data_IF_091082102460
#
_entry.id   IF_091082102460
#
_cell.length_a   1.000
_cell.length_b   1.000
_cell.length_c   1.000
_cell.angle_alpha   90.00
_cell.angle_beta   90.00
_cell.angle_gamma   90.00
#
_symmetry.space_group_name_H-M   'P 1'
#
loop_
_entity.id
_entity.type
_entity.pdbx_description
1 polymer ?
#
# COMPACT_ATOMS: atom_id res chain seq x y z
N UNK A 1 5.61 -36.63 -1.17
CA UNK A 1 4.82 -36.09 0.13
C UNK A 1 4.86 -35.78 1.93
N UNK A 2 5.74 -36.38 2.46
CA UNK A 2 5.96 -35.75 3.38
C UNK A 2 5.98 -34.14 3.60
N UNK A 3 6.85 -33.49 2.83
CA UNK A 3 6.85 -31.84 3.07
C UNK A 3 6.03 -31.19 2.81
N UNK A 4 4.40 -31.56 2.77
CA UNK A 4 3.38 -31.43 2.51
C UNK A 4 2.38 -31.17 4.05
N UNK A 5 3.26 -32.55 4.98
CA UNK A 5 2.64 -32.77 5.98
C UNK A 5 3.28 -31.85 6.98
N UNK A 6 4.28 -30.95 6.96
CA UNK A 6 4.94 -30.38 8.11
C UNK A 6 4.85 -28.92 7.64
N UNK A 7 4.30 -28.41 6.41
CA UNK A 7 3.53 -27.44 6.23
C UNK A 7 2.65 -26.52 6.87
N UNK A 8 2.59 -25.42 7.51
CA UNK A 8 1.13 -24.88 7.88
C UNK A 8 0.32 -24.90 6.73
N UNK A 9 -1.21 -24.25 7.05
CA UNK A 9 -1.85 -24.26 6.34
C UNK A 9 -1.85 -22.56 5.73
N UNK A 10 -2.25 -22.00 4.33
CA UNK A 10 -2.10 -20.83 3.96
C UNK A 10 -3.66 -20.25 4.07
N UNK A 11 -3.37 -19.01 4.35
CA UNK A 11 -4.36 -18.22 4.68
C UNK A 11 -4.48 -16.97 4.00
N UNK A 12 -5.38 -16.09 3.75
CA UNK A 12 -5.72 -14.88 2.98
C UNK A 12 -4.82 -13.65 3.46
N UNK A 13 -4.64 -13.31 4.85
CA UNK A 13 -4.04 -12.92 5.16
C UNK A 13 -2.85 -13.19 5.40
N UNK A 14 -1.48 -12.46 5.05
CA UNK A 14 -0.21 -12.04 5.40
C UNK A 14 0.24 -12.51 7.17
N UNK A 15 -0.75 -11.88 7.91
CA UNK A 15 -0.65 -11.55 8.96
C UNK A 15 -0.49 -13.27 9.89
N UNK A 16 -1.96 -13.86 9.27
CA UNK A 16 -2.34 -15.55 9.58
C UNK A 16 -1.46 -16.23 9.19
N UNK A 17 -0.78 -16.15 8.26
CA UNK A 17 0.32 -17.08 6.97
C UNK A 17 1.61 -16.64 8.30
N UNK A 18 1.73 -15.88 8.81
CA UNK A 18 2.79 -15.65 9.87
C UNK A 18 2.40 -15.99 10.85
N UNK A 19 1.78 -16.05 11.64
CA UNK A 19 1.23 -16.64 12.73
C UNK A 19 0.94 -18.15 12.63
N UNK A 20 0.69 -19.10 11.48
CA UNK A 20 0.38 -20.18 10.75
C UNK A 20 1.65 -21.25 11.09
N UNK A 21 2.53 -20.22 10.30
CA UNK A 21 4.18 -20.65 10.44
C UNK A 21 4.69 -20.71 11.90
N UNK A 22 4.50 -19.83 12.28
CA UNK A 22 5.01 -19.84 13.79
C UNK A 22 4.51 -20.46 14.64
N UNK A 23 3.15 -20.90 14.84
CA UNK A 23 2.30 -22.22 16.02
C UNK A 23 2.99 -23.93 15.02
N UNK A 24 3.41 -23.83 13.96
CA UNK A 24 3.57 -25.12 13.16
C UNK A 24 4.88 -25.12 13.44
N UNK A 25 5.79 -23.87 12.90
CA UNK A 25 7.33 -24.60 13.43
C UNK A 25 7.76 -24.55 15.07
N UNK A 26 7.10 -23.96 15.41
CA UNK A 26 7.31 -23.89 17.33
C UNK A 26 7.01 -25.72 17.60
N UNK A 27 5.93 -25.51 17.56
CA UNK A 27 5.01 -26.84 17.79
C UNK A 27 5.91 -28.36 17.52
N UNK A 28 6.04 -28.55 15.96
CA UNK A 28 7.09 -29.14 15.47
C UNK A 28 8.51 -29.38 16.29
N UNK A 29 9.01 -28.14 16.14
CA UNK A 29 10.28 -28.04 16.83
C UNK A 29 10.44 -28.35 18.23
N UNK A 30 9.11 -28.13 19.22
CA UNK A 30 9.03 -28.29 20.74
C UNK A 30 8.98 -29.93 21.08
N UNK A 31 7.73 -30.65 19.86
CA UNK A 31 7.74 -31.89 19.87
C UNK A 31 9.13 -32.61 19.84
N UNK A 32 9.75 -32.22 18.72
CA UNK A 32 11.22 -32.73 18.59
C UNK A 32 12.22 -32.86 19.52
N UNK A 33 12.15 -31.71 20.68
CA UNK A 33 12.76 -31.42 21.71
C UNK A 33 12.32 -32.09 22.96
N UNK A 34 11.19 -32.38 22.74
CA UNK A 34 10.72 -33.03 24.32
C UNK A 34 10.90 -34.96 23.86
N UNK A 35 10.96 -35.05 22.21
CA UNK A 35 10.97 -36.90 22.23
C UNK A 35 12.38 -36.63 22.25
N UNK A 36 13.57 -35.87 22.05
CA UNK A 36 15.12 -35.81 22.74
C UNK A 36 15.11 -36.06 24.32
N UNK A 37 14.09 -35.85 24.90
CA UNK A 37 14.24 -35.58 26.57
C UNK A 37 13.48 -37.03 26.64
N UNK A 38 12.89 -37.40 26.13
CA UNK A 38 11.80 -38.94 26.64
C UNK A 38 12.71 -39.73 26.25
N UNK A 39 13.51 -39.88 25.05
CA UNK A 39 14.46 -40.87 25.17
C UNK A 39 15.65 -40.86 26.28
N UNK A 40 16.12 -39.70 26.50
CA UNK A 40 17.06 -39.80 27.25
C UNK A 40 16.37 -40.47 28.90
N UNK A 41 15.45 -39.88 29.10
CA UNK A 41 14.86 -40.07 30.30
C UNK A 41 14.60 -41.62 30.64
N UNK A 42 13.70 -42.27 29.20
CA UNK A 42 13.45 -43.65 29.20
C UNK A 42 14.64 -44.83 29.30
N UNK A 43 15.97 -44.10 29.18
CA UNK A 43 17.23 -44.44 29.46
C UNK A 43 18.15 -44.84 30.78
N UNK A 44 17.21 -43.84 31.95
CA UNK A 44 17.24 -44.07 33.36
C UNK A 44 16.58 -45.07 34.00
N UNK A 45 15.96 -45.83 33.35
CA UNK A 45 15.15 -46.27 34.05
C UNK A 45 14.07 -46.40 35.01
N UNK A 46 14.28 -45.33 35.52
CA UNK A 46 12.55 -44.87 36.59
C UNK A 46 11.48 -43.63 35.71
N UNK A 47 10.46 -44.84 36.58
CA UNK A 47 9.43 -43.87 36.49
C UNK A 47 9.12 -43.08 37.09
N UNK A 48 9.10 -41.61 36.16
CA UNK A 48 8.67 -40.43 36.63
C UNK A 48 7.85 -40.06 36.40
N UNK A 49 6.96 -39.18 36.97
CA UNK A 49 5.75 -38.04 36.95
C UNK A 49 6.15 -37.12 35.88
N UNK A 50 7.69 -36.74 35.61
CA UNK A 50 7.58 -35.91 34.42
C UNK A 50 7.50 -36.66 33.34
N UNK A 51 7.70 -37.93 32.97
CA UNK A 51 7.40 -38.52 31.87
C UNK A 51 5.50 -38.68 31.32
N UNK A 52 4.82 -38.63 32.13
CA UNK A 52 3.59 -37.85 31.94
C UNK A 52 2.96 -36.37 31.23
N UNK A 53 4.11 -35.47 32.42
CA UNK A 53 3.92 -34.21 32.17
C UNK A 53 4.21 -34.27 30.35
N UNK A 54 5.73 -34.40 30.14
CA UNK A 54 5.92 -34.50 28.95
C UNK A 54 5.65 -35.43 27.62
N UNK A 55 4.54 -36.34 27.83
CA UNK A 55 3.79 -37.28 26.71
C UNK A 55 2.54 -36.10 26.60
N UNK A 56 2.00 -35.26 27.95
CA UNK A 56 0.91 -34.66 27.76
C UNK A 56 1.45 -33.45 27.07
N UNK A 57 2.24 -32.67 26.88
CA UNK A 57 3.22 -31.63 26.78
C UNK A 57 2.85 -31.81 24.69
N UNK A 58 3.29 -32.80 24.46
CA UNK A 58 3.77 -33.39 23.13
C UNK A 58 2.55 -33.51 22.36
N UNK A 59 1.46 -34.56 23.13
CA UNK A 59 0.02 -34.53 22.64
C UNK A 59 -1.16 -32.85 22.58
N UNK A 60 -0.20 -32.11 23.73
CA UNK A 60 -1.16 -30.74 23.30
C UNK A 60 -0.74 -29.90 21.75
N UNK A 61 0.72 -30.34 21.70
CA UNK A 61 1.83 -29.95 20.46
C UNK A 61 1.16 -30.28 19.19
N UNK A 62 0.71 -31.68 19.27
CA UNK A 62 0.08 -32.36 17.86
C UNK A 62 -1.46 -31.93 17.96
N UNK A 63 -1.97 -31.66 19.27
CA UNK A 63 -3.23 -31.12 18.84
C UNK A 63 -3.85 -29.63 18.48
N UNK A 64 -2.59 -28.94 18.70
CA UNK A 64 -2.52 -27.85 18.45
C UNK A 64 -2.32 -27.83 17.11
N UNK A 65 -1.54 -28.51 16.49
CA UNK A 65 -0.91 -28.62 14.73
C UNK A 65 -2.64 -28.87 13.96
N UNK A 66 -2.98 -29.81 14.85
CA UNK A 66 -4.61 -30.18 14.68
C UNK A 66 -5.45 -29.26 14.25
N UNK A 67 -5.61 -28.08 15.17
CA UNK A 67 -6.46 -27.22 15.37
C UNK A 67 -6.43 -26.00 14.42
N UNK A 68 -5.09 -26.21 13.55
CA UNK A 68 -4.20 -25.39 12.87
C UNK A 68 -4.66 -25.66 11.91
N UNK A 69 -4.74 -26.75 11.47
CA UNK A 69 -5.20 -27.19 9.86
C UNK A 69 -6.65 -27.46 10.03
N UNK A 70 -7.30 -26.95 10.99
CA UNK A 70 -9.17 -26.53 10.47
C UNK A 70 -9.51 -25.46 10.57
N UNK A 71 -8.41 -24.38 10.35
CA UNK A 71 -8.19 -22.94 9.99
C UNK A 71 -8.32 -22.22 10.96
N UNK A 72 -8.24 -22.35 12.18
CA UNK A 72 -8.95 -21.75 13.38
C UNK A 72 -7.38 -21.42 14.11
N UNK A 73 -6.64 -20.53 13.79
CA UNK A 73 -5.37 -19.81 13.76
C UNK A 73 -5.13 -19.64 15.61
N UNK A 74 -6.78 -18.46 16.42
CA UNK A 74 -6.81 -18.27 17.40
C UNK A 74 -6.77 -19.00 18.69
N UNK A 75 -8.03 -20.31 18.63
CA UNK A 75 -7.62 -21.42 18.86
C UNK A 75 -6.35 -22.23 18.89
N UNK A 76 -5.85 -22.48 18.18
CA UNK A 76 -4.72 -23.13 18.03
C UNK A 76 -3.50 -22.67 18.72
N UNK A 77 -3.56 -21.57 18.95
CA UNK A 77 -2.59 -20.85 19.85
C UNK A 77 -2.64 -20.41 21.35
N UNK A 78 -4.64 -19.91 21.29
CA UNK A 78 -4.12 -20.27 23.00
C UNK A 78 -4.29 -21.63 23.52
N UNK A 79 -4.49 -22.59 22.86
CA UNK A 79 -4.70 -24.15 23.28
C UNK A 79 -3.22 -24.57 23.65
N UNK A 80 -2.29 -24.17 22.67
CA UNK A 80 -0.85 -24.56 23.01
C UNK A 80 -0.32 -23.59 23.98
N UNK A 81 -0.88 -22.20 24.20
CA UNK A 81 -0.39 -21.25 25.68
C UNK A 81 -1.05 -21.63 26.63
N UNK A 82 -2.10 -22.20 26.55
CA UNK A 82 -2.61 -22.06 27.75
C UNK A 82 -2.45 -23.83 28.62
N UNK A 83 -2.21 -24.54 27.72
CA UNK A 83 -2.37 -26.21 28.19
C UNK A 83 -0.71 -26.53 28.47
N UNK A 84 0.12 -24.97 27.34
CA UNK A 84 1.63 -25.52 27.73
C UNK A 84 2.34 -25.28 29.15
N UNK A 85 1.61 -23.86 29.14
CA UNK A 85 1.57 -22.80 30.57
C UNK A 85 1.18 -23.83 32.04
N UNK A 86 -0.27 -24.24 31.77
CA UNK A 86 -0.53 -25.55 32.84
C UNK A 86 0.30 -26.57 32.71
N UNK A 87 0.79 -27.21 31.91
CA UNK A 87 1.54 -28.50 31.81
C UNK A 87 2.93 -27.76 32.45
N UNK A 88 3.55 -27.11 32.32
CA UNK A 88 5.24 -26.17 33.21
C UNK A 88 4.58 -26.05 34.74
N UNK A 89 3.04 -25.72 34.77
CA UNK A 89 3.04 -25.61 36.12
C UNK A 89 2.20 -26.51 37.31
N UNK A 90 2.03 -28.04 36.28
CA UNK A 90 2.13 -28.95 37.01
C UNK A 90 3.48 -29.89 36.86
N UNK A 91 4.48 -29.46 35.79
CA UNK A 91 5.75 -30.19 36.23
C UNK A 91 6.16 -29.64 37.29
N UNK A 92 6.43 -28.26 37.77
CA UNK A 92 6.93 -27.35 38.65
C UNK A 92 6.32 -28.12 40.30
N UNK A 93 4.90 -28.19 39.76
CA UNK A 93 4.39 -28.58 41.46
C UNK A 93 4.92 -29.98 41.85
N UNK A 94 5.36 -31.16 40.84
CA UNK A 94 5.45 -32.96 41.25
C UNK A 94 6.82 -32.84 41.34
N UNK A 95 8.09 -31.76 40.57
CA UNK A 95 9.24 -31.91 40.64
C UNK A 95 10.05 -31.11 42.04
N UNK A 96 10.57 -30.45 41.38
CA UNK A 96 11.54 -29.57 42.39
C UNK A 96 10.97 -28.29 43.00
N UNK A 97 9.47 -28.20 42.87
CA UNK A 97 9.14 -27.12 43.11
C UNK A 97 9.77 -25.44 42.20
N UNK A 98 9.76 -24.32 43.67
CA UNK A 98 10.00 -23.11 43.03
C UNK A 98 11.54 -23.16 42.29
N UNK A 99 12.18 -24.85 42.85
CA UNK A 99 13.87 -24.56 42.49
C UNK A 99 14.01 -25.13 40.66
N UNK A 100 12.89 -25.69 40.02
CA UNK A 100 13.00 -26.59 38.73
C UNK A 100 13.49 -25.36 37.69
N UNK A 101 13.67 -26.17 37.36
CA UNK A 101 14.35 -25.32 35.31
C UNK A 101 13.48 -25.22 35.06
N UNK A 102 12.03 -25.88 34.88
CA UNK A 102 10.88 -26.02 33.88
C UNK A 102 10.18 -24.51 34.02
N UNK A 103 10.40 -23.56 35.56
CA UNK A 103 9.88 -22.49 35.39
C UNK A 103 10.42 -21.00 34.22
N UNK A 104 11.44 -21.68 33.52
CA UNK A 104 12.28 -21.13 32.46
C UNK A 104 11.74 -21.04 31.63
N UNK A 105 10.80 -21.86 30.74
CA UNK A 105 9.70 -22.53 29.93
C UNK A 105 8.59 -21.60 29.89
N UNK A 106 8.11 -20.65 31.06
CA UNK A 106 7.06 -19.60 31.13
C UNK A 106 7.48 -18.41 30.22
N UNK A 107 8.83 -18.28 30.34
CA UNK A 107 9.58 -16.95 29.58
C UNK A 107 8.73 -17.61 27.93
N UNK A 108 9.41 -18.63 27.13
CA UNK A 108 9.19 -19.26 25.98
C UNK A 108 7.84 -19.16 25.74
N UNK A 109 6.74 -19.65 26.74
CA UNK A 109 5.15 -19.89 26.76
C UNK A 109 4.78 -18.27 26.50
N UNK A 110 5.22 -17.15 27.23
CA UNK A 110 4.90 -15.81 27.11
C UNK A 110 5.43 -15.04 25.99
N UNK A 111 6.42 -15.10 25.35
CA UNK A 111 6.96 -15.02 24.28
C UNK A 111 5.50 -15.67 23.34
N UNK A 112 5.74 -16.73 23.18
CA UNK A 112 5.06 -17.80 22.17
C UNK A 112 3.74 -16.77 22.61
N UNK A 113 2.85 -16.24 23.39
CA UNK A 113 1.66 -16.07 23.23
C UNK A 113 1.33 -14.34 22.96
N UNK A 114 2.71 -13.85 23.31
CA UNK A 114 2.94 -12.32 22.41
C UNK A 114 3.01 -12.75 21.00
N UNK A 115 3.73 -13.51 20.69
CA UNK A 115 3.74 -13.40 19.15
C UNK A 115 2.33 -14.16 18.09
N UNK A 116 2.27 -14.89 19.07
CA UNK A 116 0.88 -16.24 18.13
C UNK A 116 -0.53 -15.35 18.58
N UNK A 117 -0.62 -14.75 19.62
CA UNK A 117 -2.26 -13.99 19.91
C UNK A 117 -2.09 -12.81 19.91
N UNK A 118 -1.19 -11.63 21.22
CA UNK A 118 -0.70 -10.58 21.18
C UNK A 118 -0.29 -10.45 22.67
N UNK A 119 0.50 -8.88 22.36
CA UNK A 119 1.27 -8.42 23.43
C UNK A 119 0.67 -8.55 24.41
N UNK A 120 -0.48 -8.39 24.80
CA UNK A 120 -1.36 -8.35 26.46
C UNK A 120 -1.53 -9.72 26.46
N UNK A 121 -1.82 -10.16 26.06
CA UNK A 121 -2.11 -12.44 26.29
C UNK A 121 -1.02 -12.29 26.57
N UNK A 122 0.22 -12.51 26.13
CA UNK A 122 1.81 -11.83 26.40
C UNK A 122 2.09 -11.93 28.17
N UNK A 123 1.67 -10.04 28.03
CA UNK A 123 2.04 -9.76 29.16
C UNK A 123 1.30 -10.52 30.58
N UNK A 124 -0.13 -10.99 30.27
CA UNK A 124 -1.10 -11.92 31.17
C UNK A 124 -0.27 -13.41 31.43
N UNK A 125 0.05 -14.04 30.45
CA UNK A 125 1.03 -14.96 30.86
C UNK A 125 2.36 -15.22 31.61
N UNK A 126 3.06 -13.77 31.91
CA UNK A 126 3.85 -13.64 32.18
C UNK A 126 3.57 -13.21 33.95
N UNK A 127 2.32 -12.44 34.33
CA UNK A 127 1.73 -12.18 35.26
C UNK A 127 0.77 -13.54 36.32
N UNK A 128 0.12 -14.42 35.10
CA UNK A 128 -0.23 -15.51 35.79
C UNK A 128 1.50 -16.73 35.75
N UNK A 129 2.19 -16.42 35.59
CA UNK A 129 3.46 -17.27 35.43
C UNK A 129 4.71 -16.65 37.16
N UNK A 130 4.05 -15.26 37.16
CA UNK A 130 4.46 -14.87 38.58
C UNK A 130 3.77 -15.27 39.71
N UNK A 131 2.49 -15.47 39.64
CA UNK A 131 1.89 -15.95 40.51
C UNK A 131 1.55 -17.14 40.85
N UNK A 132 1.62 -18.29 40.22
CA UNK A 132 2.23 -19.60 39.79
C UNK A 132 3.33 -19.63 40.46
N UNK A 133 4.54 -19.11 40.58
CA UNK A 133 6.08 -19.36 41.14
C UNK A 133 5.36 -18.84 42.78
N UNK A 134 4.64 -17.61 43.38
CA UNK A 134 4.36 -17.29 44.51
C UNK A 134 3.66 -18.48 44.80
N UNK A 135 2.78 -18.85 44.40
CA UNK A 135 1.75 -20.09 44.84
C UNK A 135 2.64 -21.22 44.80
N UNK A 136 3.59 -21.66 44.53
CA UNK A 136 4.21 -23.00 44.64
C UNK A 136 5.33 -22.64 45.95
N UNK A 137 5.75 -21.26 45.85
CA UNK A 137 6.42 -20.83 46.90
C UNK A 137 5.48 -20.77 48.43
N UNK A 138 4.61 -20.69 48.32
CA UNK A 138 3.51 -20.54 49.53
C UNK A 138 3.27 -21.98 49.90
N UNK A 139 3.33 -22.74 48.85
CA UNK A 139 3.05 -24.27 49.38
C UNK A 139 4.45 -25.18 49.44
N UNK A 140 5.42 -24.94 49.38
CA UNK A 140 6.36 -25.24 49.80
C UNK A 140 6.74 -24.43 51.18
N UNK A 141 6.99 -23.24 51.37
CA UNK A 141 6.68 -23.23 52.89
C UNK A 141 5.40 -23.47 54.05
N UNK A 142 4.51 -23.81 53.30
CA UNK A 142 3.50 -24.61 54.26
C UNK A 142 3.52 -26.16 54.33
N UNK A 143 4.79 -26.82 53.34
CA UNK A 143 5.32 -28.41 53.41
C UNK A 143 3.96 -29.10 52.88
N UNK A 144 3.61 -28.32 52.22
CA UNK A 144 2.04 -29.26 51.02
C UNK A 144 3.14 -29.65 50.39
N UNK A 145 4.26 -29.64 49.58
CA UNK A 145 4.81 -30.20 48.43
C UNK A 145 5.91 -31.40 48.97
N UNK A 146 6.01 -32.32 48.40
CA UNK A 146 6.85 -33.75 48.47
C UNK A 146 7.96 -33.11 47.29
N UNK A 147 8.90 -32.74 47.39
CA UNK A 147 9.89 -32.10 46.47
C UNK A 147 10.84 -33.35 45.91
N UNK A 148 10.85 -33.39 45.01
CA UNK A 148 12.21 -34.41 44.17
C UNK A 148 13.22 -33.68 44.10
N UNK A 149 14.64 -33.77 43.92
CA UNK A 149 15.50 -32.85 44.08
C UNK A 149 15.80 -33.40 42.69
N UNK A 150 15.89 -32.70 41.42
CA UNK A 150 16.66 -33.21 40.17
C UNK A 150 18.42 -32.99 40.64
N UNK A 151 19.23 -34.47 39.86
CA UNK A 151 20.28 -34.69 39.88
C UNK A 151 21.11 -33.87 38.85
N UNK A 152 22.21 -33.61 39.30
CA UNK A 152 22.97 -32.11 38.52
C UNK A 152 22.58 -32.33 37.05
N UNK A 153 22.98 -33.84 36.33
CA UNK A 153 22.83 -34.43 35.14
C UNK A 153 21.46 -34.13 34.78
N UNK A 154 20.28 -34.40 35.01
CA UNK A 154 18.97 -34.20 35.28
C UNK A 154 18.30 -32.51 34.66
N UNK A 155 19.31 -31.86 36.00
CA UNK A 155 19.28 -30.59 36.05
C UNK A 155 19.64 -29.49 34.65
N UNK A 156 21.03 -30.04 34.27
CA UNK A 156 21.21 -29.89 32.99
C UNK A 156 21.23 -30.27 31.56
N UNK A 157 20.55 -31.23 31.60
CA UNK A 157 19.46 -32.00 30.20
C UNK A 157 18.19 -30.90 30.58
N UNK A 158 17.48 -30.83 31.24
CA UNK A 158 16.41 -29.96 31.36
C UNK A 158 16.28 -28.48 30.82
N UNK A 159 17.67 -27.74 31.44
CA UNK A 159 18.31 -26.56 31.35
C UNK A 159 18.93 -26.47 29.87
N UNK A 160 19.13 -27.20 29.08
CA UNK A 160 19.80 -27.58 27.73
C UNK A 160 18.13 -27.46 26.90
N UNK A 161 17.43 -28.66 27.10
CA UNK A 161 16.51 -28.30 26.25
C UNK A 161 15.26 -26.74 26.16
N UNK A 162 15.46 -26.40 27.85
CA UNK A 162 14.49 -25.11 27.62
C UNK A 162 15.19 -23.94 26.99
N UNK A 163 16.65 -23.74 26.83
CA UNK A 163 17.19 -22.69 26.18
C UNK A 163 17.28 -23.01 24.85
N UNK A 164 17.50 -24.57 24.41
CA UNK A 164 16.88 -25.05 22.99
C UNK A 164 15.62 -24.33 22.52
N UNK A 165 14.51 -24.67 23.46
CA UNK A 165 13.26 -23.92 22.57
C UNK A 165 12.89 -22.62 22.90
N UNK A 166 13.30 -21.86 23.89
CA UNK A 166 14.13 -20.72 24.04
C UNK A 166 14.62 -20.29 22.73
N UNK A 167 15.84 -20.16 22.43
CA UNK A 167 16.71 -20.34 20.97
C UNK A 167 15.84 -20.40 19.97
N UNK A 168 14.98 -21.53 19.66
CA UNK A 168 13.99 -21.41 18.00
C UNK A 168 13.17 -20.41 18.54
N UNK A 169 12.27 -20.31 19.39
CA UNK A 169 11.63 -19.07 19.68
C UNK A 169 12.42 -17.64 19.38
N UNK A 170 13.09 -17.38 19.39
CA UNK A 170 14.11 -16.28 19.45
C UNK A 170 14.21 -15.90 17.51
N UNK A 171 14.81 -17.12 16.84
CA UNK A 171 15.43 -17.71 15.83
C UNK A 171 14.08 -17.52 14.91
N UNK A 172 12.87 -17.63 14.65
CA UNK A 172 11.76 -17.68 14.72
C UNK A 172 11.02 -16.50 14.62
N UNK A 173 11.14 -15.40 15.34
CA UNK A 173 11.35 -14.63 15.91
C UNK A 173 12.24 -13.12 15.39
N UNK A 174 13.29 -13.31 15.48
CA UNK A 174 14.04 -12.57 14.70
C UNK A 174 13.77 -12.65 13.26
N UNK A 175 14.24 -14.24 12.22
CA UNK A 175 13.86 -13.97 11.03
C UNK A 175 12.10 -13.69 10.99
N UNK A 176 11.05 -13.84 11.56
CA UNK A 176 9.77 -12.96 11.26
C UNK A 176 9.97 -11.00 11.20
N UNK A 177 10.64 -10.79 11.79
CA UNK A 177 10.88 -9.67 11.94
C UNK A 177 11.70 -8.93 11.28
N UNK A 178 12.73 -9.53 10.47
CA UNK A 178 13.27 -9.54 9.50
C UNK A 178 12.44 -9.26 8.16
N UNK A 179 11.55 -10.46 7.67
CA UNK A 179 10.86 -10.61 6.64
C UNK A 179 10.06 -9.24 6.78
N UNK A 180 9.56 -9.40 7.77
CA UNK A 180 8.20 -7.63 8.27
C UNK A 180 9.09 -6.86 7.73
N UNK A 181 10.17 -6.40 8.48
CA UNK A 181 11.56 -4.69 7.60
C UNK A 181 10.91 -4.99 6.41
N UNK A 182 11.68 -6.07 5.76
CA UNK A 182 12.11 -6.16 4.00
C UNK A 182 10.74 -5.64 3.16
N UNK A 183 9.63 -6.44 3.74
CA UNK A 183 8.65 -5.94 3.52
C UNK A 183 8.28 -4.92 3.19
N UNK A 184 8.12 -3.78 4.41
CA UNK A 184 7.97 -2.61 4.76
C UNK A 184 8.52 -1.93 3.75
N UNK A 185 10.36 -1.94 3.79
CA UNK A 185 10.97 -1.67 2.93
C UNK A 185 10.54 -1.08 1.64
N UNK A 186 10.87 -2.59 0.62
CA UNK A 186 9.93 -2.55 -0.68
C UNK A 186 8.77 -1.75 -0.46
N UNK A 187 7.64 -1.82 0.34
CA UNK A 187 6.25 -1.07 0.50
C UNK A 187 6.73 0.42 0.40
N UNK A 188 7.65 1.11 0.99
CA UNK A 188 8.00 2.44 0.83
C UNK A 188 8.71 2.64 -0.05
N UNK A 189 9.53 1.76 -0.88
CA UNK A 189 10.14 2.09 -1.95
C UNK A 189 9.49 2.12 -3.62
N UNK A 190 8.12 1.11 -3.34
CA UNK A 190 7.12 1.17 -3.97
C UNK A 190 6.09 2.27 -4.11
N UNK A 191 6.00 3.25 -2.59
CA UNK A 191 5.16 4.06 -2.69
C UNK A 191 5.82 5.19 -3.05
N UNK A 192 7.22 5.19 -2.64
CA UNK A 192 8.00 6.68 -2.87
C UNK A 192 8.28 6.67 -4.91
N UNK A 193 8.18 5.63 -5.06
CA UNK A 193 8.39 5.73 -7.11
C UNK A 193 6.73 5.91 -7.29
N UNK A 194 5.96 5.80 -7.10
CA UNK A 194 4.64 5.78 -7.85
C UNK A 194 4.25 7.29 -6.78
N UNK A 195 4.41 8.01 -6.06
CA UNK A 195 5.02 9.36 -6.05
C UNK A 195 5.55 10.22 -6.94
N UNK A 196 6.46 9.66 -7.05
CA UNK A 196 7.73 9.95 -8.27
C UNK A 196 6.92 10.46 -9.56
N UNK A 197 6.33 9.37 -10.05
CA UNK A 197 4.93 9.22 -11.33
C UNK A 197 3.93 9.54 -11.41
N UNK A 198 3.50 10.25 -10.18
CA UNK A 198 2.59 11.23 -10.17
C UNK A 198 2.83 12.49 -9.91
N UNK A 199 4.00 12.84 -9.58
CA UNK A 199 4.73 14.55 -9.97
C UNK A 199 5.26 14.70 -10.89
N UNK A 200 5.61 13.74 -11.94
CA UNK A 200 6.07 13.23 -13.17
C UNK A 200 4.67 13.81 -14.29
N UNK A 201 3.93 13.11 -14.48
CA UNK A 201 2.83 12.92 -14.84
C UNK A 201 1.61 14.16 -14.16
N UNK A 202 1.61 14.62 -13.24
CA UNK A 202 1.06 16.32 -12.96
C UNK A 202 1.94 17.75 -13.85
N UNK A 203 3.31 17.10 -13.80
CA UNK A 203 3.81 18.27 -14.36
C UNK A 203 3.44 18.24 -16.14
N UNK A 204 4.05 17.02 -16.47
CA UNK A 204 3.19 16.89 -18.13
C UNK A 204 1.82 17.34 -18.05
N UNK A 205 0.84 16.90 -16.99
CA UNK A 205 -0.69 17.51 -17.77
C UNK A 205 -0.54 18.95 -17.18
N UNK A 206 -0.11 19.66 -16.81
CA UNK A 206 0.15 20.98 -16.41
C UNK A 206 0.77 21.70 -17.69
N UNK A 207 1.65 21.05 -18.32
CA UNK A 207 2.24 21.23 -19.83
C UNK A 207 1.66 21.60 -20.93
N UNK A 208 0.73 20.23 -20.45
CA UNK A 208 -0.16 20.26 -21.90
C UNK A 208 -1.20 21.23 -21.65
N UNK A 209 -1.77 20.63 -20.36
CA UNK A 209 -3.07 21.81 -20.34
C UNK A 209 -2.85 23.30 -20.77
N UNK A 210 -1.99 23.84 -20.20
CA UNK A 210 -0.59 25.40 -20.32
C UNK A 210 -0.79 25.85 -22.44
N UNK A 211 -0.32 24.55 -22.74
CA UNK A 211 -0.04 24.49 -24.23
C UNK A 211 -1.36 24.51 -25.27
N UNK A 212 -2.39 23.57 -24.60
CA UNK A 212 -3.74 23.45 -25.09
C UNK A 212 -4.37 24.97 -25.00
N UNK A 213 -4.06 25.55 -23.62
CA UNK A 213 -4.90 27.07 -23.52
C UNK A 213 -4.15 28.14 -24.41
N UNK A 214 -2.94 28.24 -24.53
CA UNK A 214 -2.52 28.63 -25.56
C UNK A 214 -2.70 28.70 -26.69
N UNK A 215 -2.61 27.30 -27.58
CA UNK A 215 -3.25 27.22 -28.86
C UNK A 215 -4.69 27.76 -28.93
N UNK A 216 -5.67 27.04 -28.31
CA UNK A 216 -7.14 27.71 -28.11
C UNK A 216 -7.20 29.30 -28.12
N UNK A 217 -6.52 29.61 -27.47
CA UNK A 217 -6.42 31.44 -27.36
C UNK A 217 -6.47 32.20 -28.29
N UNK A 218 -4.93 31.62 -29.16
CA UNK A 218 -4.76 31.89 -30.73
C UNK A 218 -6.06 31.46 -32.04
N UNK A 219 -6.51 30.08 -31.73
CA UNK A 219 -7.44 29.90 -32.10
C UNK A 219 -8.35 31.17 -32.17
N UNK A 220 -9.05 31.30 -30.76
CA UNK A 220 -10.29 32.13 -30.89
C UNK A 220 -10.05 33.38 -30.75
N UNK A 221 -8.48 34.12 -31.39
CA UNK A 221 -7.96 35.20 -31.97
C UNK A 221 -8.44 35.51 -32.99
N UNK A 222 -8.02 34.23 -33.96
CA UNK A 222 -8.14 34.25 -35.35
C UNK A 222 -9.45 33.89 -35.95
N UNK A 223 -10.76 33.29 -34.84
CA UNK A 223 -12.06 33.20 -35.27
C UNK A 223 -12.61 34.45 -34.91
N UNK A 224 -12.33 35.17 -34.33
CA UNK A 224 -12.70 36.89 -33.82
C UNK A 224 -12.60 37.65 -35.19
N UNK A 225 -11.07 37.87 -35.24
CA UNK A 225 -10.51 38.40 -36.55
C UNK A 225 -11.42 38.23 -37.98
N UNK A 226 -11.73 36.65 -38.38
CA UNK A 226 -12.37 36.74 -39.37
C UNK A 226 -13.63 36.55 -39.42
N UNK A 227 -14.79 36.95 -37.91
CA UNK A 227 -15.90 37.06 -37.36
C UNK A 227 -15.98 38.80 -38.26
N UNK A 228 -15.22 39.09 -37.73
CA UNK A 228 -15.11 40.60 -37.76
C UNK A 228 -14.90 41.02 -39.13
N UNK A 229 -14.40 40.39 -40.19
CA UNK A 229 -14.04 40.26 -41.79
C UNK A 229 -15.71 39.79 -42.43
N UNK A 230 -16.21 38.85 -41.57
CA UNK A 230 -17.48 38.38 -42.33
C UNK A 230 -18.70 39.17 -42.07
N UNK A 231 -18.41 40.10 -40.83
CA UNK A 231 -19.70 40.88 -40.53
C UNK A 231 -19.34 42.44 -41.71
N UNK A 232 -18.00 42.46 -41.78
CA UNK A 232 -17.78 43.87 -42.86
C UNK A 232 -18.32 43.51 -44.38
N UNK A 233 -17.94 42.32 -45.10
CA UNK A 233 -18.80 42.22 -45.64
C UNK A 233 -20.30 41.57 -45.91
N UNK A 234 -21.06 41.17 -45.06
CA UNK A 234 -22.30 41.21 -44.70
C UNK A 234 -23.09 42.43 -44.87
N UNK A 235 -21.97 43.41 -43.87
CA UNK A 235 -22.32 44.96 -44.22
C UNK A 235 -22.36 45.93 -45.43
N UNK A 236 -21.37 45.14 -46.43
CA UNK A 236 -21.19 45.75 -48.12
C UNK A 236 -22.25 45.11 -48.62
N UNK A 237 -22.65 43.67 -48.68
CA UNK A 237 -23.25 43.05 -49.16
C UNK A 237 -24.72 43.80 -48.88
N UNK A 238 -25.48 43.93 -48.16
CA UNK A 238 -26.45 44.69 -47.94
C UNK A 238 -27.12 46.12 -48.34
N UNK A 239 -25.81 46.79 -48.06
CA UNK A 239 -25.66 47.91 -49.27
C UNK A 239 -25.97 47.86 -50.36
N UNK A 240 -25.14 46.97 -51.07
CA UNK A 240 -25.60 46.68 -52.91
C UNK A 240 -26.87 46.59 -52.79
N UNK A 241 -27.49 45.39 -52.21
CA UNK A 241 -28.60 45.09 -52.11
C UNK A 241 -30.07 46.23 -52.31
N UNK A 242 -29.68 46.92 -50.92
CA UNK A 242 -30.28 48.47 -51.15
C UNK A 242 -30.28 48.88 -52.49
N UNK A 243 -31.96 49.24 -53.56
CA UNK A 243 -31.62 49.79 -54.33
C UNK A 243 -30.99 51.39 -54.70
N UNK A 244 -30.11 51.23 -54.21
CA UNK A 244 -29.22 52.89 -54.52
C UNK A 244 -28.75 53.12 -56.02
N UNK A 245 -28.66 54.57 -56.74
CA UNK A 245 -27.86 54.24 -57.73
C UNK A 245 -26.78 54.56 -57.58
N UNK A 246 -25.88 53.64 -58.43
CA UNK A 246 -24.66 53.66 -58.43
C UNK A 246 -23.62 54.55 -58.39
N UNK A 247 -23.97 56.06 -58.69
CA UNK A 247 -23.47 56.71 -58.12
C UNK A 247 -23.43 57.27 -56.83
N UNK A 248 -24.46 56.91 -55.97
CA UNK A 248 -24.29 57.01 -54.51
C UNK A 248 -24.00 56.02 -53.64
N UNK A 249 -24.21 54.69 -54.52
CA UNK A 249 -23.63 53.32 -53.92
C UNK A 249 -21.84 53.06 -53.98
N UNK A 250 -21.26 53.45 -55.11
CA UNK A 250 -19.84 53.21 -55.30
C UNK A 250 -18.68 53.92 -54.29
N UNK A 251 -19.13 55.30 -54.24
CA UNK A 251 -18.46 56.19 -52.81
C UNK A 251 -18.61 55.75 -51.55
N UNK A 252 -19.89 55.40 -51.50
CA UNK A 252 -19.94 54.53 -49.95
C UNK A 252 -19.68 53.12 -49.60
N UNK A 253 -18.82 52.09 -50.95
CA UNK A 253 -18.30 51.12 -50.89
C UNK A 253 -17.14 51.33 -50.67
N UNK A 254 -16.31 51.77 -51.94
CA UNK A 254 -14.85 52.47 -51.42
C UNK A 254 -14.76 53.31 -49.81
N UNK A 255 -15.60 53.35 -49.52
CA UNK A 255 -15.33 54.52 -48.05
C UNK A 255 -15.25 53.49 -47.24
N UNK A 256 -16.37 52.11 -46.98
CA UNK A 256 -16.79 50.81 -46.06
C UNK A 256 -15.62 50.36 -46.13
N UNK A 257 -14.74 49.86 -47.28
CA UNK A 257 -13.54 49.13 -47.65
C UNK A 257 -12.44 49.36 -47.10
N UNK A 258 -12.07 50.86 -47.21
CA UNK A 258 -11.28 52.00 -46.31
C UNK A 258 -11.42 51.74 -45.21
N UNK A 259 -12.25 51.89 -44.08
CA UNK A 259 -12.77 51.97 -43.13
C UNK A 259 -12.63 50.24 -41.89
N UNK A 260 -13.24 49.42 -42.99
CA UNK A 260 -13.27 48.07 -42.52
C UNK A 260 -11.72 46.99 -42.52
N UNK A 261 -11.57 47.75 -43.63
CA UNK A 261 -9.73 46.80 -43.96
C UNK A 261 -8.74 47.62 -43.52
N UNK A 262 -8.99 48.85 -42.95
CA UNK A 262 -7.74 49.60 -42.88
C UNK A 262 -6.58 50.63 -43.33
N UNK A 263 -7.36 50.17 -45.24
CA UNK A 263 -6.87 50.85 -46.22
C UNK A 263 -7.01 52.16 -46.20
N UNK A 264 -5.95 52.95 -47.12
CA UNK A 264 -5.43 54.17 -47.04
C UNK A 264 -6.20 54.48 -48.05
N UNK A 265 -6.21 53.81 -49.15
CA UNK A 265 -7.07 54.16 -50.13
C UNK A 265 -7.63 53.11 -50.88
N UNK A 266 -8.92 53.43 -51.46
CA UNK A 266 -9.94 52.19 -52.35
C UNK A 266 -10.14 53.24 -53.08
N UNK A 267 -9.96 52.65 -54.27
CA UNK A 267 -10.52 53.24 -55.70
C UNK A 267 -11.23 52.16 -56.56
N UNK A 268 -12.94 52.45 -57.07
CA UNK A 268 -13.35 51.40 -57.72
C UNK A 268 -13.22 51.53 -59.28
N UNK A 269 -12.50 50.51 -59.81
CA UNK A 269 -13.31 50.96 -61.24
C UNK A 269 -14.04 50.38 -62.41
N UNK A 270 -14.73 50.85 -63.14
CA UNK A 270 -15.49 50.47 -64.03
C UNK A 270 -15.07 50.27 -65.56
N UNK A 271 -15.20 49.56 -66.41
CA UNK A 271 -14.82 49.41 -67.86
C UNK A 271 -15.78 50.26 -68.45
N UNK A 272 -15.30 50.90 -69.77
CA UNK A 272 -16.24 51.30 -70.70
C UNK A 272 -16.59 50.40 -71.49
N UNK A 273 -17.64 50.59 -72.10
CA UNK A 273 -18.91 50.16 -72.83
C UNK A 273 -17.54 49.42 -74.03
N UNK A 274 -16.83 49.77 -74.80
CA UNK A 274 -16.14 49.57 -75.66
C UNK A 274 -14.95 48.12 -75.06
N UNK A 275 -14.92 48.50 -73.52
CA UNK A 275 -14.04 47.52 -72.81
C UNK A 275 -12.26 47.77 -73.09
N UNK A 276 -12.07 49.08 -73.55
CA UNK A 276 -10.91 49.29 -74.02
C UNK A 276 -9.98 50.17 -72.74
N UNK A 277 -10.81 51.01 -71.91
CA UNK A 277 -10.69 51.75 -70.67
C UNK A 277 -11.00 51.11 -69.26
N UNK A 278 -10.34 51.32 -68.18
CA UNK A 278 -10.86 50.99 -66.80
C UNK A 278 -11.09 52.49 -66.42
N UNK A 279 -12.57 52.90 -66.48
CA UNK A 279 -12.74 54.05 -65.41
C UNK A 279 -12.58 54.65 -64.13
N UNK A 280 -12.26 54.95 -63.27
CA UNK A 280 -12.48 54.86 -62.18
C UNK A 280 -13.55 55.21 -61.79
N UNK A 281 -14.27 54.85 -60.86
CA UNK A 281 -15.55 55.21 -60.60
C UNK A 281 -15.79 56.17 -59.12
N UNK A 282 -15.38 55.62 -58.36
CA UNK A 282 -15.12 55.85 -56.94
C UNK A 282 -13.75 55.70 -56.61
N UNK A 283 -13.56 56.48 -55.44
CA UNK A 283 -12.58 56.92 -54.31
C UNK A 283 -12.98 57.45 -52.76
N UNK A 284 -11.90 56.49 -51.74
CA UNK A 284 -12.62 57.17 -50.43
C UNK A 284 -11.51 57.90 -50.29
N UNK A 285 -10.54 58.21 -50.46
CA UNK A 285 -9.45 59.12 -50.52
C UNK A 285 -9.03 60.28 -51.12
N UNK A 286 -8.85 61.28 -50.27
CA UNK A 286 -8.65 62.52 -50.82
C UNK A 286 -7.47 62.51 -52.32
N UNK A 287 -7.15 61.90 -52.22
CA UNK A 287 -6.34 61.66 -53.77
C UNK A 287 -7.12 61.14 -54.71
N UNK A 288 -7.81 59.84 -54.68
CA UNK A 288 -8.40 58.97 -55.54
C UNK A 288 -9.28 59.90 -55.84
N UNK A 289 -10.58 60.87 -54.99
CA UNK A 289 -11.29 61.96 -55.40
C UNK A 289 -10.63 62.56 -56.13
N UNK A 290 -9.92 63.71 -55.79
CA UNK A 290 -8.79 64.38 -57.06
C UNK A 290 -8.62 63.17 -58.31
N UNK A 291 -8.35 62.33 -58.34
CA UNK A 291 -8.28 61.34 -60.02
C UNK A 291 -9.82 60.88 -60.23
N UNK A 292 -10.75 60.68 -59.47
CA UNK A 292 -11.91 60.74 -59.91
C UNK A 292 -12.67 62.21 -60.92
N UNK A 293 -12.11 63.24 -60.00
CA UNK A 293 -12.67 64.43 -60.33
C UNK A 293 -11.83 64.84 -62.10
N UNK A 294 -10.64 63.85 -62.48
CA UNK A 294 -9.89 64.08 -63.15
C UNK A 294 -10.68 63.35 -64.23
N UNK A 295 -11.69 61.88 -64.24
CA UNK A 295 -11.83 61.21 -65.12
C UNK A 295 -10.64 60.48 -65.90
N UNK A 296 -9.99 60.05 -64.44
CA UNK A 296 -8.37 59.10 -64.27
C UNK A 296 -9.22 57.60 -64.92
N UNK A 297 -8.25 57.29 -66.12
CA UNK A 297 -8.63 55.85 -66.71
C UNK A 297 -7.07 55.38 -66.59
N UNK A 298 -6.84 53.93 -66.50
CA UNK A 298 -6.30 53.03 -66.93
C UNK A 298 -6.42 51.99 -68.20
#
# INVERSE_FOLDING_TARGET
>A
MIRKFFAPPVFDNDEDNFRAKFINGFAWAATANLIIYLIIDLATASFSTTRIAVIALIVVSFFSIFILRTGNINASGSVIVALGWAGITYQAYYAAGVKDVILFAYIAVALLASIVINQLIGGLVILASITAIWTLALLETKDFLTLRFQTATEYAVSLTLVLIAISILIYYSSTGIRDAITRANKSEAGLKKSNKELLELNQTLEDRVNNRTAELELANQRIQKRAKQFEAIAVVARATTTNESLETLLPKLASLVSEQFDFYHTGIFLLDENRKYAVLSAANSLGGKRMLERGHKL
#
